data_IF_752547642995
#
_entry.id   IF_752547642995
#
_cell.length_a   1.000
_cell.length_b   1.000
_cell.length_c   1.000
_cell.angle_alpha   90.00
_cell.angle_beta   90.00
_cell.angle_gamma   90.00
#
_symmetry.space_group_name_H-M   'P 1'
#
loop_
_entity.id
_entity.type
_entity.pdbx_description
1 polymer ?
#
# COMPACT_ATOMS: atom_id res chain seq x y z
N UNK A 1 24.26 23.88 21.38
CA UNK A 1 23.70 23.20 20.05
C UNK A 1 23.73 21.67 20.51
N UNK A 2 22.10 20.94 20.53
CA UNK A 2 21.68 19.63 20.73
C UNK A 2 21.88 18.64 19.60
N UNK A 3 22.70 17.57 19.83
CA UNK A 3 22.99 16.97 18.75
C UNK A 3 21.42 15.98 18.34
N UNK A 4 20.80 16.62 17.04
CA UNK A 4 20.14 15.98 16.30
C UNK A 4 20.74 14.79 15.08
N UNK A 5 21.68 14.10 15.63
CA UNK A 5 22.47 12.71 14.94
C UNK A 5 21.82 11.90 15.89
N UNK A 6 21.46 10.75 15.21
CA UNK A 6 21.14 9.48 15.26
C UNK A 6 19.85 9.61 16.21
N UNK A 7 18.61 9.03 15.04
CA UNK A 7 17.87 7.88 15.78
C UNK A 7 16.96 7.89 15.01
N UNK A 8 17.05 7.02 13.74
CA UNK A 8 16.09 6.74 12.92
C UNK A 8 16.87 4.94 12.49
N UNK A 9 17.20 4.80 13.50
CA UNK A 9 17.71 3.05 13.41
C UNK A 9 16.81 2.49 13.41
N UNK A 10 16.21 2.00 11.98
CA UNK A 10 14.70 0.93 11.53
C UNK A 10 13.70 1.32 12.30
N UNK A 11 12.63 2.16 11.06
CA UNK A 11 11.56 2.19 11.55
C UNK A 11 10.82 0.60 10.63
N UNK A 12 10.54 0.24 11.56
CA UNK A 12 10.57 -1.51 11.46
C UNK A 12 8.74 -1.56 11.14
N UNK A 13 8.45 -2.72 10.58
CA UNK A 13 7.25 -2.72 9.76
C UNK A 13 5.92 -2.00 10.99
N UNK A 14 5.67 -1.83 11.88
CA UNK A 14 4.65 -1.19 12.72
C UNK A 14 4.91 -0.11 12.79
N UNK A 15 5.47 0.24 12.65
CA UNK A 15 5.45 2.01 12.40
C UNK A 15 5.72 2.29 11.21
N UNK A 16 5.75 1.63 10.43
CA UNK A 16 4.75 1.72 8.33
C UNK A 16 3.57 1.24 8.83
N UNK A 17 3.35 0.54 9.48
CA UNK A 17 1.80 0.14 9.67
C UNK A 17 0.39 1.31 10.03
N UNK A 18 1.69 1.89 11.24
CA UNK A 18 0.82 3.09 12.02
C UNK A 18 0.71 3.98 11.55
N UNK A 19 1.81 4.56 10.54
CA UNK A 19 2.24 5.77 9.58
C UNK A 19 0.80 5.75 8.81
N UNK A 20 1.05 4.96 7.20
CA UNK A 20 0.28 4.37 6.54
C UNK A 20 -1.01 4.13 6.87
N UNK A 21 -1.70 3.72 8.10
CA UNK A 21 -2.97 3.95 8.70
C UNK A 21 -3.53 5.29 9.07
N UNK A 22 -2.95 5.96 9.48
CA UNK A 22 -3.00 7.02 9.70
C UNK A 22 -3.17 8.24 8.84
N UNK A 23 -2.46 8.04 7.95
CA UNK A 23 -2.07 8.77 6.22
C UNK A 23 -3.82 8.36 5.17
N UNK A 24 -3.99 6.86 5.48
CA UNK A 24 -5.01 6.75 4.93
C UNK A 24 -6.56 6.99 5.51
N UNK A 25 -5.73 7.45 6.86
CA UNK A 25 -7.52 8.20 7.09
C UNK A 25 -7.82 9.46 6.98
N UNK A 26 -6.62 10.10 6.93
CA UNK A 26 -6.88 11.70 6.65
C UNK A 26 -7.28 11.42 5.35
N UNK A 27 -6.39 10.66 4.16
CA UNK A 27 -7.19 10.65 3.11
C UNK A 27 -8.70 10.41 3.12
N UNK A 28 -9.45 9.26 3.90
CA UNK A 28 -10.56 9.32 3.71
C UNK A 28 -11.15 10.46 4.40
N UNK A 29 -11.07 10.86 5.39
CA UNK A 29 -11.89 12.12 5.83
C UNK A 29 -11.89 13.38 5.12
N UNK A 30 -11.21 13.17 3.81
CA UNK A 30 -10.70 14.43 2.82
C UNK A 30 -12.11 13.96 2.09
N UNK A 31 -12.40 12.93 1.14
CA UNK A 31 -13.43 12.32 0.60
C UNK A 31 -14.63 12.31 1.03
N UNK A 32 -15.11 12.60 2.18
CA UNK A 32 -16.27 13.42 2.90
C UNK A 32 -17.59 12.37 2.40
N UNK A 33 -17.46 11.38 1.53
CA UNK A 33 -18.35 10.31 1.14
C UNK A 33 -17.91 8.97 1.92
N UNK A 34 -18.40 8.47 2.43
CA UNK A 34 -18.79 6.84 3.08
C UNK A 34 -17.65 6.44 4.16
N UNK A 35 -18.38 5.33 4.95
CA UNK A 35 -17.73 5.09 6.00
C UNK A 35 -16.59 4.21 5.60
N UNK A 36 -15.20 4.61 4.39
CA UNK A 36 -14.39 3.80 3.89
C UNK A 36 -13.59 3.35 4.72
N UNK A 37 -13.75 2.21 5.22
CA UNK A 37 -12.30 1.58 6.50
C UNK A 37 -11.21 1.40 5.51
N UNK A 38 -10.11 2.26 5.49
CA UNK A 38 -8.80 2.09 4.50
C UNK A 38 -7.90 1.34 5.60
N UNK A 39 -7.15 0.35 5.23
CA UNK A 39 -6.31 -0.67 6.09
C UNK A 39 -4.89 -0.81 5.23
N UNK A 40 -3.85 -0.32 6.02
CA UNK A 40 -2.40 -0.36 5.39
C UNK A 40 -1.63 -1.77 6.39
N UNK A 41 -1.53 -2.80 5.89
CA UNK A 41 -0.76 -3.77 6.34
C UNK A 41 0.38 -4.45 5.29
N UNK A 42 1.52 -3.93 6.20
CA UNK A 42 2.31 -4.86 6.02
C UNK A 42 2.81 -6.29 6.53
N UNK A 43 2.66 -7.21 5.77
CA UNK A 43 2.69 -8.21 6.04
C UNK A 43 4.22 -9.70 5.56
N UNK A 44 4.89 -10.05 6.21
CA UNK A 44 5.84 -11.01 5.29
C UNK A 44 5.83 -12.37 5.62
N UNK A 45 6.70 -12.81 4.96
CA UNK A 45 6.86 -14.84 4.73
C UNK A 45 8.35 -14.61 4.06
N UNK A 46 8.76 -15.80 4.34
CA UNK A 46 9.80 -16.42 3.69
C UNK A 46 9.56 -17.29 2.44
N UNK A 47 10.57 -16.95 1.33
CA UNK A 47 10.14 -17.53 -0.21
C UNK A 47 11.21 -18.49 0.24
N UNK A 48 10.08 -19.95 0.29
CA UNK A 48 10.58 -21.39 0.54
C UNK A 48 10.24 -21.76 -1.12
N UNK A 49 10.55 -23.10 -1.05
CA UNK A 49 10.57 -23.61 -2.69
C UNK A 49 9.29 -23.88 -3.28
N UNK A 50 8.69 -23.27 -2.81
CA UNK A 50 6.79 -22.94 -3.51
C UNK A 50 6.97 -21.33 -4.17
N UNK A 51 8.07 -20.91 -4.13
CA UNK A 51 8.57 -19.62 -4.60
C UNK A 51 7.22 -18.97 -4.14
N UNK A 52 7.45 -17.36 -4.86
CA UNK A 52 7.13 -16.31 -4.28
C UNK A 52 5.40 -16.52 -4.43
N UNK A 53 4.63 -17.08 -5.20
CA UNK A 53 3.21 -17.37 -5.81
C UNK A 53 2.94 -17.89 -4.28
N UNK A 54 3.87 -19.38 -3.49
CA UNK A 54 3.22 -19.78 -2.67
C UNK A 54 3.68 -19.16 -1.07
N UNK A 55 4.43 -17.84 -1.30
CA UNK A 55 4.52 -17.30 -0.31
C UNK A 55 3.68 -15.96 -0.02
N UNK A 56 2.90 -15.51 -1.54
CA UNK A 56 1.90 -14.70 -1.42
C UNK A 56 0.62 -15.72 -0.98
N UNK A 57 0.38 -16.61 -1.34
CA UNK A 57 -0.42 -17.37 -0.47
C UNK A 57 -0.48 -17.72 0.69
N UNK A 58 0.35 -17.50 1.30
CA UNK A 58 0.53 -17.68 2.56
C UNK A 58 0.42 -16.54 3.87
N UNK A 59 0.07 -15.40 2.53
CA UNK A 59 0.55 -14.07 3.22
C UNK A 59 -1.05 -13.48 3.51
N UNK A 60 -1.99 -13.76 2.32
CA UNK A 60 -3.47 -13.99 1.82
C UNK A 60 -4.27 -14.51 3.16
N UNK A 61 -5.30 -14.30 3.74
CA UNK A 61 -6.12 -14.63 4.49
C UNK A 61 -7.26 -15.76 3.63
N UNK A 62 -7.35 -16.88 4.26
CA UNK A 62 -8.13 -18.05 4.26
C UNK A 62 -9.72 -17.27 3.61
N UNK A 63 -10.97 -17.37 2.83
CA UNK A 63 -10.30 -18.91 1.71
C UNK A 63 -9.70 -18.17 0.67
N UNK A 64 -9.33 -16.87 0.20
CA UNK A 64 -8.55 -15.60 -0.37
C UNK A 64 -7.46 -16.60 -1.07
N UNK A 65 -7.15 -16.48 -2.05
CA UNK A 65 -5.29 -16.78 -2.60
C UNK A 65 -5.21 -15.89 -3.89
N UNK A 66 -3.83 -15.65 -4.28
CA UNK A 66 -3.40 -14.76 -5.47
C UNK A 66 -4.27 -15.51 -6.93
N UNK A 67 -4.71 -15.08 -7.54
CA UNK A 67 -5.10 -15.70 -8.91
C UNK A 67 -4.14 -15.29 -9.85
N UNK A 68 -3.60 -14.43 -9.79
CA UNK A 68 -2.44 -13.92 -10.63
C UNK A 68 -1.35 -12.67 -9.64
N UNK A 69 -0.36 -13.05 -10.25
CA UNK A 69 1.04 -12.00 -9.84
C UNK A 69 1.64 -11.55 -11.20
N UNK A 70 1.61 -10.06 -11.12
CA UNK A 70 1.88 -9.34 -12.62
C UNK A 70 3.01 -8.83 -12.15
N UNK A 71 4.26 -8.97 -12.75
CA UNK A 71 5.74 -7.98 -12.58
C UNK A 71 5.34 -6.98 -12.38
N UNK A 72 5.85 -5.90 -11.66
CA UNK A 72 5.82 -4.15 -11.81
C UNK A 72 6.99 -3.86 -11.93
N UNK A 73 7.04 -2.60 -12.30
CA UNK A 73 8.34 -1.82 -12.79
C UNK A 73 9.11 -1.13 -11.69
N UNK A 74 8.17 -0.66 -10.49
CA UNK A 74 9.10 -0.39 -9.63
C UNK A 74 7.70 0.06 -8.52
N UNK A 75 8.17 -0.75 -7.03
CA UNK A 75 7.44 -0.94 -5.83
C UNK A 75 6.53 1.03 -6.27
N UNK A 76 7.81 2.09 -5.49
CA UNK A 76 7.22 3.21 -5.18
C UNK A 76 6.51 3.87 -6.13
N UNK A 77 6.60 3.70 -7.24
CA UNK A 77 5.82 4.20 -8.47
C UNK A 77 4.30 3.44 -8.54
N UNK A 78 3.69 2.33 -7.87
CA UNK A 78 2.87 1.78 -7.98
C UNK A 78 1.93 2.04 -7.23
N UNK A 79 2.63 2.36 -5.97
CA UNK A 79 1.90 3.12 -4.79
C UNK A 79 1.39 4.80 -4.85
N UNK A 80 2.30 5.41 -5.19
CA UNK A 80 2.02 7.17 -5.78
C UNK A 80 0.74 6.58 -7.24
N UNK A 81 0.75 5.67 -7.60
CA UNK A 81 -0.42 5.77 -8.91
C UNK A 81 -1.36 5.11 -8.16
N UNK A 82 -1.43 4.56 -7.25
CA UNK A 82 -2.90 3.47 -6.80
C UNK A 82 -3.50 4.43 -5.45
N UNK A 83 -2.41 5.03 -4.64
CA UNK A 83 -2.96 5.98 -3.29
C UNK A 83 -4.13 6.74 -4.22
N UNK A 84 -3.91 7.85 -5.00
CA UNK A 84 -4.47 9.47 -5.25
C UNK A 84 -5.37 8.71 -6.19
N UNK A 85 -5.42 7.91 -7.33
CA UNK A 85 -6.18 7.20 -8.17
C UNK A 85 -7.59 6.63 -7.39
N UNK A 86 -7.28 5.83 -6.13
CA UNK A 86 -8.09 4.82 -5.46
C UNK A 86 -9.15 5.69 -4.95
N UNK A 87 -8.44 6.82 -3.60
CA UNK A 87 -9.25 8.13 -3.34
C UNK A 87 -10.25 8.82 -3.97
N UNK A 88 -9.85 8.95 -5.30
CA UNK A 88 -10.81 9.39 -6.28
C UNK A 88 -11.92 8.35 -7.03
N UNK A 89 -13.04 8.74 -6.34
CA UNK A 89 -13.56 7.84 -6.84
C UNK A 89 -14.20 8.13 -8.00
N UNK A 90 -13.87 7.09 -9.37
CA UNK A 90 -13.44 7.05 -10.42
C UNK A 90 -14.90 7.65 -10.95
N UNK A 91 -15.98 7.83 -10.49
CA UNK A 91 -17.33 7.99 -11.07
C UNK A 91 -17.57 9.38 -10.33
N UNK A 92 -17.05 10.51 -9.46
CA UNK A 92 -17.65 11.33 -8.99
C UNK A 92 -16.33 12.10 -8.87
N UNK A 93 -15.44 12.75 -9.75
CA UNK A 93 -14.12 13.49 -9.24
C UNK A 93 -14.57 14.49 -8.68
N UNK A 94 -15.13 15.28 -7.56
CA UNK A 94 -15.48 16.96 -7.91
C UNK A 94 -14.33 17.54 -8.30
N UNK A 95 -14.45 18.88 -8.30
CA UNK A 95 -13.30 19.91 -8.64
C UNK A 95 -12.39 20.18 -7.68
N UNK A 96 -12.87 19.76 -6.47
CA UNK A 96 -11.61 19.85 -5.49
C UNK A 96 -10.86 18.75 -5.16
N UNK A 97 -10.80 17.96 -6.57
CA UNK A 97 -9.82 16.51 -6.53
C UNK A 97 -8.94 16.82 -7.79
N UNK A 98 -8.85 17.90 -8.52
CA UNK A 98 -8.40 18.68 -10.08
C UNK A 98 -7.19 18.81 -9.63
N UNK A 99 -5.76 18.54 -10.54
CA UNK A 99 -4.60 18.77 -10.17
C UNK A 99 -4.15 20.00 -10.01
N UNK A 100 -3.41 20.22 -9.01
CA UNK A 100 -2.71 21.17 -8.05
C UNK A 100 -3.87 21.58 -7.01
N UNK A 101 -4.83 21.37 -7.12
CA UNK A 101 -5.66 21.57 -5.87
C UNK A 101 -5.33 21.55 -4.46
N UNK A 102 -5.90 22.31 -3.24
CA UNK A 102 -5.28 21.83 -2.13
C UNK A 102 -5.58 20.11 -1.57
N UNK A 103 -6.86 19.79 -1.72
CA UNK A 103 -6.77 18.16 -1.68
C UNK A 103 -5.42 17.01 -2.13
N UNK A 104 -5.57 17.39 -3.48
CA UNK A 104 -4.27 16.79 -4.39
C UNK A 104 -3.35 16.88 -3.78
N UNK A 105 -2.65 17.94 -3.60
CA UNK A 105 -1.97 17.90 -3.30
C UNK A 105 -1.25 16.97 -1.47
N UNK A 106 -2.28 17.50 -0.81
CA UNK A 106 -2.43 17.05 0.31
C UNK A 106 -2.32 15.28 0.41
N UNK A 107 -3.06 14.92 -0.89
CA UNK A 107 -2.78 13.59 -0.87
C UNK A 107 -1.65 12.74 -1.47
N UNK A 108 -0.65 13.55 -2.55
CA UNK A 108 0.20 13.25 -3.23
C UNK A 108 1.75 13.15 -2.05
N UNK A 109 1.12 14.33 -1.34
CA UNK A 109 2.11 14.67 -0.14
C UNK A 109 1.99 13.44 0.98
N UNK A 110 0.71 12.35 1.54
CA UNK A 110 0.37 11.62 2.16
C UNK A 110 1.03 10.23 1.82
N UNK A 111 0.68 10.64 0.29
CA UNK A 111 1.75 9.15 -0.71
C UNK A 111 2.60 9.41 -0.79
N UNK A 112 3.70 10.55 -0.96
CA UNK A 112 4.95 10.36 -0.92
C UNK A 112 5.37 10.20 0.52
N UNK A 113 4.71 10.55 1.98
CA UNK A 113 5.29 10.00 3.24
C UNK A 113 5.39 8.92 3.45
N UNK A 114 4.24 8.18 2.53
CA UNK A 114 3.99 6.16 3.33
C UNK A 114 4.66 5.53 1.98
N UNK A 115 5.20 6.33 0.67
CA UNK A 115 6.45 5.66 -0.06
C UNK A 115 8.08 6.07 1.23
N UNK A 116 8.18 6.95 1.31
CA UNK A 116 9.21 6.95 2.54
C UNK A 116 9.27 6.09 3.57
N UNK A 117 8.01 5.89 4.25
CA UNK A 117 8.39 4.82 5.04
C UNK A 117 8.66 3.79 5.03
N UNK A 118 7.83 2.87 3.53
CA UNK A 118 8.28 1.80 3.27
C UNK A 118 9.19 1.76 2.32
N UNK A 119 10.05 2.65 2.03
CA UNK A 119 11.60 2.46 1.65
C UNK A 119 12.47 2.56 2.73
N UNK A 120 12.26 2.38 4.35
CA UNK A 120 12.79 1.63 5.02
C UNK A 120 12.72 0.22 5.04
N UNK A 121 12.02 -0.47 4.96
CA UNK A 121 11.69 -1.67 4.37
C UNK A 121 12.23 -2.53 2.86
N UNK A 122 12.05 -1.45 2.02
CA UNK A 122 12.15 -2.14 0.70
C UNK A 122 13.13 -1.13 0.21
N UNK A 123 14.29 -2.09 -0.85
CA UNK A 123 14.83 -1.43 -1.45
C UNK A 123 13.93 -0.95 -2.96
N UNK A 124 14.78 0.55 -3.78
CA UNK A 124 13.68 1.01 -4.47
C UNK A 124 13.80 0.17 -5.51
N UNK A 125 14.59 -0.60 -5.68
CA UNK A 125 14.97 -1.75 -7.13
C UNK A 125 14.69 -3.32 -6.22
N UNK A 126 13.44 -3.09 -5.09
CA UNK A 126 13.03 -4.50 -4.87
C UNK A 126 12.35 -5.44 -6.00
N UNK A 127 12.60 -6.69 -6.31
CA UNK A 127 11.55 -7.04 -7.53
C UNK A 127 9.62 -6.97 -6.68
N UNK A 128 8.78 -6.53 -7.64
CA UNK A 128 7.75 -6.22 -7.09
C UNK A 128 6.33 -6.89 -7.99
N UNK A 129 5.41 -7.30 -7.73
CA UNK A 129 3.97 -7.70 -8.23
C UNK A 129 3.22 -7.06 -8.06
N UNK A 130 1.83 -6.92 -8.77
CA UNK A 130 0.75 -6.83 -8.47
C UNK A 130 -0.14 -7.95 -8.05
N UNK A 131 -1.11 -7.84 -7.30
CA UNK A 131 -1.62 -9.23 -6.55
C UNK A 131 -2.94 -8.98 -6.91
N UNK A 132 -3.08 -9.95 -8.02
CA UNK A 132 -4.99 -10.48 -8.18
C UNK A 132 -5.64 -11.33 -7.18
N UNK A 133 -6.56 -11.18 -6.32
CA UNK A 133 -6.86 -12.44 -5.41
C UNK A 133 -7.96 -12.42 -6.21
N UNK A 134 -8.73 -14.14 -5.90
CA UNK A 134 -9.29 -14.76 -6.58
C UNK A 134 -10.80 -14.32 -5.61
N UNK A 135 -11.63 -13.69 -6.04
CA UNK A 135 -12.97 -12.75 -5.64
C UNK A 135 -13.74 -14.10 -4.79
N UNK A 136 -14.12 -13.51 -3.70
CA UNK A 136 -15.63 -13.62 -3.51
C UNK A 136 -15.98 -11.79 -3.13
N UNK A 137 -17.53 -11.98 -3.24
CA UNK A 137 -18.32 -10.77 -3.39
C UNK A 137 -17.29 -9.55 -1.82
N UNK A 138 -17.06 -10.25 -1.24
CA UNK A 138 -16.23 -8.98 -0.03
C UNK A 138 -15.35 -8.03 -0.71
N UNK A 139 -14.51 -8.74 -1.33
CA UNK A 139 -13.04 -8.15 -2.48
C UNK A 139 -13.52 -6.89 -3.47
N UNK A 140 -15.12 -6.50 -3.65
CA UNK A 140 -15.53 -5.81 -4.77
C UNK A 140 -15.10 -4.46 -5.03
N UNK A 141 -14.44 -3.94 -3.71
CA UNK A 141 -13.95 -2.04 -3.74
C UNK A 141 -12.35 -2.33 -3.61
N UNK A 142 -12.05 -1.87 -5.05
CA UNK A 142 -10.75 -1.22 -5.47
C UNK A 142 -9.72 -1.54 -4.33
N UNK A 143 -8.99 -2.82 -4.95
CA UNK A 143 -7.72 -3.06 -3.55
C UNK A 143 -6.64 -3.05 -4.20
N UNK A 144 -5.12 -2.41 -3.89
CA UNK A 144 -4.15 -2.84 -4.29
C UNK A 144 -3.32 -3.60 -3.18
N UNK A 145 -2.92 -4.74 -3.83
CA UNK A 145 -2.29 -5.84 -3.17
C UNK A 145 -0.86 -5.76 -3.91
N UNK A 146 0.16 -5.34 -3.05
CA UNK A 146 1.27 -4.78 -3.81
C UNK A 146 2.83 -6.41 -3.20
N UNK A 147 3.14 -7.18 -3.80
CA UNK A 147 4.29 -8.27 -3.58
C UNK A 147 5.47 -7.44 -3.83
N UNK A 148 6.41 -7.31 -2.55
CA UNK A 148 7.79 -6.82 -2.58
C UNK A 148 8.81 -7.86 -2.68
N UNK A 149 9.96 -8.12 -3.13
CA UNK A 149 10.93 -9.14 -2.48
C UNK A 149 12.04 -8.50 -1.83
N UNK A 150 12.38 -8.59 -0.45
CA UNK A 150 13.23 -8.41 0.09
C UNK A 150 14.49 -9.79 0.56
N UNK A 151 15.26 -9.92 -0.54
CA UNK A 151 16.08 -11.11 -0.04
C UNK A 151 15.52 -12.54 -0.88
N UNK A 152 15.44 -13.30 0.36
CA UNK A 152 14.91 -14.19 1.19
C UNK A 152 13.23 -14.39 1.20
N UNK A 153 12.88 -12.89 1.91
CA UNK A 153 11.76 -13.12 2.34
C UNK A 153 10.91 -12.22 0.88
N UNK A 154 9.39 -12.31 1.25
CA UNK A 154 8.44 -11.39 1.03
C UNK A 154 7.37 -11.14 1.20
N UNK A 155 7.39 -9.19 1.25
CA UNK A 155 6.32 -8.90 1.76
C UNK A 155 5.00 -8.62 1.05
N UNK A 156 3.97 -8.14 1.37
CA UNK A 156 2.94 -8.44 0.82
C UNK A 156 2.24 -6.99 1.43
N UNK A 157 1.60 -6.11 0.41
CA UNK A 157 1.49 -4.41 0.72
C UNK A 157 -0.10 -4.63 0.73
N UNK A 158 -0.98 -4.85 1.73
CA UNK A 158 -2.95 -4.57 1.41
C UNK A 158 -2.99 -2.65 1.57
N UNK A 159 -3.26 -2.41 0.80
CA UNK A 159 -4.64 -0.76 0.36
C UNK A 159 -5.74 -1.45 0.36
N UNK A 160 -6.32 -1.37 0.86
CA UNK A 160 -8.15 -1.62 0.76
C UNK A 160 -8.56 -0.28 1.28
N UNK A 161 -10.04 -0.18 0.62
CA UNK A 161 -11.17 0.48 0.96
C UNK A 161 -12.59 -0.34 1.05
N UNK A 162 -12.54 -0.56 2.19
CA UNK A 162 -13.93 -1.55 2.49
C UNK A 162 -15.11 -0.27 2.79
N UNK A 163 -15.89 -0.49 2.22
CA UNK A 163 -17.65 -0.11 2.78
C UNK A 163 -18.37 -0.55 4.08
#
# INVERSE_FOLDING_TARGET
MTGYGRAVEHLGPDVAREVGNRALRVLADLLEDTDHICTFTPADAPIGDGGVQAAVNTLIADPFHAETLTPAVDWPHIVREALPARFIASWRRPQTWADGTGPRRLADGLTDWIVAHLAHLWPADADCWTVRVNESKVYENIYLDLAVRVGDRLWLLHLGVCD
#
